data_IF_435666272600
#
_entry.id   IF_435666272600
#
_cell.length_a   1.000
_cell.length_b   1.000
_cell.length_c   1.000
_cell.angle_alpha   90.00
_cell.angle_beta   90.00
_cell.angle_gamma   90.00
#
_symmetry.space_group_name_H-M   'P 1'
#
loop_
_entity.id
_entity.type
_entity.pdbx_description
1 polymer ?
#
# COMPACT_ATOMS: atom_id res chain seq x y z
N UNK A 1 50.38 -56.05 18.06
CA UNK A 1 50.13 -55.02 17.28
C UNK A 1 48.45 -54.86 17.29
N UNK A 2 47.66 -54.17 17.56
CA UNK A 2 46.39 -54.00 17.62
C UNK A 2 45.80 -52.79 17.35
N UNK A 3 45.21 -52.83 15.97
CA UNK A 3 44.95 -51.09 15.35
C UNK A 3 43.62 -51.29 15.65
N UNK A 4 43.78 -49.89 16.53
CA UNK A 4 42.71 -48.73 16.54
C UNK A 4 42.09 -48.25 15.40
N UNK A 5 41.15 -49.03 14.67
CA UNK A 5 39.97 -48.35 13.80
C UNK A 5 39.35 -47.08 14.01
N UNK A 6 39.62 -45.99 13.93
CA UNK A 6 38.77 -44.97 14.53
C UNK A 6 37.79 -44.50 13.64
N UNK A 7 36.84 -44.99 13.72
CA UNK A 7 35.32 -44.87 12.61
C UNK A 7 35.05 -43.12 12.53
N UNK A 8 35.65 -42.30 12.06
CA UNK A 8 34.78 -40.96 12.09
C UNK A 8 33.50 -40.84 11.54
N UNK A 9 32.30 -41.07 12.45
CA UNK A 9 30.77 -40.78 12.42
C UNK A 9 30.96 -39.33 12.15
N UNK A 10 31.18 -38.67 10.77
CA UNK A 10 30.50 -37.66 10.34
C UNK A 10 29.09 -37.71 10.28
N UNK A 11 28.12 -37.32 11.48
CA UNK A 11 27.30 -36.89 11.74
C UNK A 11 26.50 -36.03 10.72
N UNK A 12 26.17 -36.01 9.74
CA UNK A 12 25.83 -35.12 8.04
C UNK A 12 23.95 -35.25 9.19
N UNK A 13 23.69 -33.97 10.25
CA UNK A 13 22.32 -33.67 10.05
C UNK A 13 21.97 -33.16 9.26
N UNK A 14 21.36 -33.98 8.16
CA UNK A 14 20.52 -33.51 7.24
C UNK A 14 19.34 -32.70 8.45
N UNK A 15 19.50 -31.04 8.44
CA UNK A 15 18.36 -30.35 8.99
C UNK A 15 17.14 -30.41 7.71
N UNK A 16 16.18 -31.16 7.81
CA UNK A 16 14.99 -31.27 7.21
C UNK A 16 14.92 -29.85 7.74
N UNK A 17 14.85 -28.93 6.35
CA UNK A 17 14.75 -27.69 6.53
C UNK A 17 13.17 -27.50 6.51
N UNK A 18 12.81 -26.87 7.83
CA UNK A 18 10.82 -27.47 8.29
C UNK A 18 10.25 -26.48 7.30
N UNK A 19 9.06 -27.53 6.59
CA UNK A 19 8.61 -26.71 5.94
C UNK A 19 7.52 -25.90 6.43
N UNK A 20 7.61 -24.90 5.42
CA UNK A 20 6.91 -23.38 5.81
C UNK A 20 5.10 -23.69 5.94
N UNK A 21 4.89 -23.06 7.06
CA UNK A 21 3.41 -23.26 7.58
C UNK A 21 2.49 -22.01 6.26
N UNK A 22 2.00 -22.62 6.10
CA UNK A 22 0.74 -21.57 5.58
C UNK A 22 -0.85 -21.21 6.24
N UNK A 23 -1.73 -20.27 6.35
CA UNK A 23 -2.70 -19.99 6.45
C UNK A 23 -4.01 -20.16 5.45
N UNK A 24 -4.65 -21.01 5.37
CA UNK A 24 -5.57 -21.25 4.33
C UNK A 24 -7.35 -20.89 4.94
N UNK A 25 -7.96 -20.68 4.13
CA UNK A 25 -9.79 -20.47 4.54
C UNK A 25 -10.47 -21.62 3.78
N UNK A 26 -11.06 -22.20 4.38
CA UNK A 26 -11.90 -23.38 4.29
C UNK A 26 -13.43 -23.15 4.35
N UNK A 27 -13.89 -22.51 3.71
CA UNK A 27 -16.11 -21.75 4.63
C UNK A 27 -15.39 -20.68 5.25
N UNK A 28 -16.04 -21.37 6.73
CA UNK A 28 -15.95 -19.80 7.32
C UNK A 28 -14.72 -20.06 9.10
N UNK A 29 -13.75 -20.76 7.99
CA UNK A 29 -12.90 -21.52 9.01
C UNK A 29 -11.74 -21.27 8.30
N UNK A 30 -10.68 -20.70 9.52
CA UNK A 30 -9.22 -21.12 9.41
C UNK A 30 -8.46 -21.92 9.92
N UNK A 31 -7.11 -22.54 9.02
CA UNK A 31 -6.25 -23.63 9.04
C UNK A 31 -5.03 -23.34 8.88
N UNK A 32 -4.41 -23.63 9.93
CA UNK A 32 -2.36 -23.83 9.60
C UNK A 32 -2.47 -24.71 8.96
N UNK A 33 -1.87 -24.98 7.52
CA UNK A 33 -1.61 -26.02 6.53
C UNK A 33 -0.10 -26.16 6.37
N UNK A 34 0.51 -27.00 6.15
CA UNK A 34 1.90 -27.72 5.14
C UNK A 34 1.93 -28.11 4.42
N UNK A 35 2.48 -27.98 4.06
CA UNK A 35 2.15 -28.22 1.89
C UNK A 35 1.10 -28.97 1.47
N UNK A 36 0.02 -27.84 1.96
CA UNK A 36 -1.46 -28.19 1.86
C UNK A 36 -2.39 -29.30 2.38
N UNK A 37 -1.55 -30.05 3.78
CA UNK A 37 -2.15 -30.37 4.87
C UNK A 37 -2.79 -30.02 5.97
N UNK A 38 -3.77 -30.18 6.47
CA UNK A 38 -4.32 -29.21 7.90
C UNK A 38 -3.30 -29.73 8.90
N UNK A 39 -2.47 -28.44 10.01
CA UNK A 39 -1.89 -28.90 10.79
C UNK A 39 -2.61 -28.44 12.23
N UNK A 40 -3.44 -27.81 12.07
CA UNK A 40 -4.58 -26.98 13.15
C UNK A 40 -5.59 -27.31 13.12
N UNK A 41 -6.51 -27.40 13.90
CA UNK A 41 -7.86 -26.94 14.21
C UNK A 41 -8.57 -26.05 13.12
N UNK A 42 -10.05 -25.86 13.38
CA UNK A 42 -10.49 -25.27 12.53
C UNK A 42 -10.45 -24.05 13.07
N UNK A 43 -9.90 -23.24 13.35
CA UNK A 43 -10.05 -21.37 13.72
C UNK A 43 -11.75 -20.83 13.31
N UNK A 44 -12.11 -20.03 14.20
CA UNK A 44 -13.21 -19.21 13.82
C UNK A 44 -12.57 -17.75 13.39
N UNK A 45 -11.51 -17.65 14.14
CA UNK A 45 -10.92 -16.30 13.65
C UNK A 45 -9.53 -16.23 12.82
N UNK A 46 -8.76 -15.27 12.42
CA UNK A 46 -7.72 -14.97 11.29
C UNK A 46 -6.65 -15.44 12.43
N UNK A 47 -7.04 -14.39 13.50
CA UNK A 47 -6.06 -14.22 14.43
C UNK A 47 -5.73 -15.42 15.41
N UNK A 48 -6.50 -16.09 15.62
CA UNK A 48 -6.92 -17.55 15.92
C UNK A 48 -5.59 -18.03 15.13
N UNK A 49 -6.17 -18.33 14.25
CA UNK A 49 -5.19 -19.26 13.35
C UNK A 49 -3.49 -18.95 12.96
N UNK A 50 -3.33 -17.58 13.39
CA UNK A 50 -2.34 -16.90 13.22
C UNK A 50 -1.22 -17.07 14.50
N UNK A 51 -2.12 -17.30 15.78
CA UNK A 51 -1.70 -17.79 16.67
C UNK A 51 -1.01 -19.44 17.22
N UNK A 52 -2.11 -19.94 16.53
CA UNK A 52 -2.10 -21.53 16.06
C UNK A 52 -0.68 -21.89 15.24
N UNK A 53 -0.21 -21.33 14.19
CA UNK A 53 0.68 -21.02 13.29
C UNK A 53 1.99 -20.35 14.36
N UNK A 54 2.22 -19.82 14.92
CA UNK A 54 3.17 -19.61 15.62
C UNK A 54 3.86 -20.48 16.78
N UNK A 55 2.64 -21.07 17.05
CA UNK A 55 2.67 -22.32 18.17
C UNK A 55 3.66 -23.40 17.57
N UNK A 56 2.75 -23.58 16.69
CA UNK A 56 3.32 -24.98 15.84
C UNK A 56 4.85 -24.68 15.32
N UNK A 57 5.22 -23.49 14.83
CA UNK A 57 6.28 -22.85 14.98
C UNK A 57 7.42 -22.89 15.80
N UNK A 58 7.11 -22.31 17.41
CA UNK A 58 7.64 -22.42 18.24
C UNK A 58 8.00 -24.35 19.12
N UNK A 59 6.79 -24.81 18.70
CA UNK A 59 7.41 -26.68 18.26
C UNK A 59 8.18 -27.37 17.54
N UNK A 60 8.86 -26.35 16.35
CA UNK A 60 9.44 -26.78 15.44
C UNK A 60 8.78 -27.33 14.39
N UNK A 61 7.27 -27.68 14.30
CA UNK A 61 6.95 -28.64 13.56
C UNK A 61 7.05 -28.00 11.86
N UNK A 62 6.80 -26.28 11.96
CA UNK A 62 7.28 -25.70 10.65
C UNK A 62 8.19 -24.48 11.00
N UNK A 63 8.50 -23.52 10.07
CA UNK A 63 9.01 -22.63 9.76
C UNK A 63 7.96 -21.55 9.27
N UNK A 64 7.95 -20.21 10.06
CA UNK A 64 7.13 -19.25 9.83
C UNK A 64 7.34 -18.70 8.48
N UNK A 65 6.04 -18.68 7.89
CA UNK A 65 6.38 -17.96 6.51
C UNK A 65 6.99 -17.01 5.73
N UNK A 66 8.08 -16.86 5.00
CA UNK A 66 8.83 -15.72 4.88
C UNK A 66 7.99 -15.24 3.36
N UNK A 67 7.73 -13.69 3.98
CA UNK A 67 7.14 -13.33 2.85
C UNK A 67 7.81 -13.10 1.66
N UNK A 68 7.49 -14.31 0.47
CA UNK A 68 7.85 -14.64 -0.88
C UNK A 68 6.94 -14.55 -1.70
N UNK A 69 5.68 -13.99 -1.23
CA UNK A 69 4.54 -14.25 -2.16
C UNK A 69 3.37 -12.64 -2.32
N UNK A 70 3.29 -12.28 -3.17
CA UNK A 70 2.34 -10.70 -3.12
C UNK A 70 0.53 -11.14 -2.77
N UNK A 71 -0.10 -10.37 -1.85
CA UNK A 71 -0.83 -9.94 -1.55
C UNK A 71 -2.06 -9.63 -2.85
N UNK A 72 -2.38 -10.61 -3.32
CA UNK A 72 -3.68 -9.75 -4.23
C UNK A 72 -5.02 -9.17 -3.67
N UNK A 73 -5.73 -8.68 -4.44
CA UNK A 73 -6.79 -8.02 -4.08
C UNK A 73 -7.79 -8.74 -5.44
N UNK A 74 -8.81 -9.78 -5.04
CA UNK A 74 -8.95 -10.16 -6.41
C UNK A 74 -10.90 -10.06 -5.90
N UNK A 75 -11.91 -9.36 -6.68
CA UNK A 75 -13.09 -8.76 -6.72
C UNK A 75 -13.97 -10.50 -7.54
N UNK A 76 -14.53 -11.32 -7.04
CA UNK A 76 -15.48 -12.21 -6.95
C UNK A 76 -17.01 -11.73 -7.02
N UNK A 77 -18.23 -11.31 -7.55
CA UNK A 77 -18.69 -10.98 -7.72
C UNK A 77 -19.18 -9.43 -6.94
N UNK A 78 -19.63 -9.18 -5.99
CA UNK A 78 -20.21 -8.29 -5.35
C UNK A 78 -18.75 -7.75 -4.22
N UNK A 79 -18.30 -9.03 -4.12
CA UNK A 79 -17.38 -9.21 -2.68
C UNK A 79 -15.96 -8.84 -3.73
N UNK A 80 -14.97 -8.32 -2.53
CA UNK A 80 -13.94 -8.27 -2.52
C UNK A 80 -12.96 -9.52 -1.58
N UNK A 81 -11.97 -10.08 -2.15
CA UNK A 81 -11.06 -11.32 -1.33
C UNK A 81 -9.36 -10.57 -1.28
N UNK A 82 -8.97 -11.23 -0.13
CA UNK A 82 -7.49 -10.83 -0.54
C UNK A 82 -7.01 -12.68 -0.98
N UNK A 83 -6.20 -12.83 -1.78
CA UNK A 83 -5.79 -14.17 -2.11
C UNK A 83 -4.03 -14.04 -1.94
N UNK A 84 -3.67 -15.49 -2.30
CA UNK A 84 -2.05 -15.62 -2.05
C UNK A 84 -2.21 -17.25 -2.59
N UNK A 85 -1.32 -17.21 -3.23
CA UNK A 85 -0.98 -17.85 -4.66
C UNK A 85 -2.38 -18.48 -5.02
N UNK A 86 -3.48 -17.38 -5.17
CA UNK A 86 -4.65 -18.19 -5.59
C UNK A 86 -6.00 -18.85 -4.86
N UNK A 87 -5.02 -18.70 -3.45
CA UNK A 87 -6.07 -19.24 -2.45
C UNK A 87 -6.48 -18.30 -1.37
N UNK A 88 -7.83 -18.19 -1.18
CA UNK A 88 -8.37 -16.89 -0.71
C UNK A 88 -8.31 -17.21 0.86
N UNK A 89 -7.23 -15.89 1.48
CA UNK A 89 -6.89 -15.72 3.22
C UNK A 89 -7.55 -15.07 3.61
N UNK A 90 -8.47 -14.27 3.22
CA UNK A 90 -9.93 -13.53 3.46
C UNK A 90 -11.53 -14.31 3.39
N UNK A 91 -11.90 -13.89 4.52
CA UNK A 91 -13.31 -13.45 3.92
C UNK A 91 -13.94 -12.97 2.80
N UNK A 92 -15.23 -12.92 2.49
CA UNK A 92 -15.91 -11.72 1.93
C UNK A 92 -15.98 -10.34 2.50
N UNK A 93 -15.10 -9.62 1.37
CA UNK A 93 -15.54 -8.22 2.03
C UNK A 93 -16.47 -7.16 0.88
N UNK A 94 -17.35 -6.47 1.78
CA UNK A 94 -18.37 -5.53 0.79
C UNK A 94 -17.51 -4.34 0.15
N UNK A 95 -16.18 -3.70 0.67
CA UNK A 95 -16.28 -2.68 0.13
C UNK A 95 -15.10 -2.64 0.37
N UNK A 96 -13.96 -1.90 -0.70
CA UNK A 96 -12.56 -2.04 -0.74
C UNK A 96 -12.30 -0.96 0.28
N UNK A 97 -13.07 -0.03 0.99
CA UNK A 97 -12.01 0.35 2.14
C UNK A 97 -11.66 -0.44 3.18
N UNK A 98 -12.69 -1.78 3.70
CA UNK A 98 -12.84 -2.87 4.46
C UNK A 98 -11.41 -3.70 3.87
N UNK A 99 -10.79 -3.70 2.96
CA UNK A 99 -9.92 -4.28 2.15
C UNK A 99 -8.70 -3.97 2.63
N UNK A 100 -8.14 -2.78 3.06
CA UNK A 100 -7.41 -2.41 3.22
C UNK A 100 -6.89 -2.47 4.60
N UNK A 101 -7.80 -2.68 5.86
CA UNK A 101 -7.80 -3.23 6.74
C UNK A 101 -7.46 -4.64 6.78
N UNK A 102 -8.01 -5.63 5.99
CA UNK A 102 -7.96 -7.09 6.19
C UNK A 102 -6.63 -7.36 5.47
N UNK A 103 -5.63 -6.51 4.50
CA UNK A 103 -4.58 -6.55 3.93
C UNK A 103 -3.36 -6.48 4.87
N UNK A 104 -3.38 -5.26 5.59
CA UNK A 104 -2.80 -4.85 6.75
C UNK A 104 -2.40 -5.84 7.77
N UNK A 105 -3.92 -6.60 7.95
CA UNK A 105 -3.78 -7.74 9.00
C UNK A 105 -3.10 -8.93 8.58
N UNK A 106 -3.19 -9.27 7.22
CA UNK A 106 -2.22 -10.73 6.48
C UNK A 106 -0.47 -9.82 6.68
N UNK A 107 -0.62 -8.57 6.13
CA UNK A 107 1.03 -8.31 6.00
C UNK A 107 1.79 -8.04 6.75
N UNK A 108 1.05 -7.87 8.51
CA UNK A 108 1.50 -7.68 9.71
C UNK A 108 1.60 -9.49 10.22
N UNK A 109 1.17 -10.05 9.70
CA UNK A 109 0.75 -11.19 10.11
C UNK A 109 2.23 -11.97 9.43
N UNK A 110 2.75 -11.31 8.51
CA UNK A 110 3.81 -11.64 7.64
C UNK A 110 3.60 -12.73 6.79
N UNK A 111 2.20 -13.02 5.93
CA UNK A 111 1.59 -14.12 5.27
C UNK A 111 2.17 -13.65 4.38
N UNK A 112 2.20 -12.40 3.29
CA UNK A 112 2.63 -11.60 2.40
C UNK A 112 2.69 -10.29 2.63
N UNK A 113 3.65 -10.34 1.32
CA UNK A 113 4.06 -8.72 1.47
C UNK A 113 2.89 -7.57 0.38
N UNK A 114 3.24 -6.68 1.03
CA UNK A 114 2.15 -5.49 0.65
C UNK A 114 2.05 -5.64 -1.01
N UNK A 115 1.01 -5.43 -2.00
CA UNK A 115 0.99 -5.34 -3.15
C UNK A 115 2.20 -3.73 -3.61
N UNK A 116 3.12 -4.12 -3.86
CA UNK A 116 3.90 -3.38 -4.74
C UNK A 116 3.11 -2.69 -5.93
N UNK A 117 2.48 -2.02 -6.15
CA UNK A 117 1.26 -1.57 -7.80
C UNK A 117 2.08 -2.14 -8.66
N UNK A 118 2.14 -3.30 -9.14
CA UNK A 118 3.14 -3.85 -10.60
C UNK A 118 2.60 -2.84 -12.07
N UNK A 119 0.74 -2.94 -12.16
CA UNK A 119 0.28 -2.79 -13.41
C UNK A 119 -0.51 -1.18 -13.27
N UNK A 120 -0.88 -0.42 -14.36
CA UNK A 120 -1.67 0.72 -14.13
C UNK A 120 -3.29 0.21 -13.73
N UNK A 121 -4.08 0.64 -12.94
CA UNK A 121 -5.33 0.86 -13.32
C UNK A 121 -5.61 1.46 -14.68
N UNK A 122 -6.38 0.37 -15.52
CA UNK A 122 -7.21 1.16 -16.30
C UNK A 122 -8.86 1.46 -15.89
N UNK A 123 -9.61 1.97 -17.12
CA UNK A 123 -11.10 2.35 -16.86
C UNK A 123 -11.34 1.50 -18.28
N UNK A 124 -12.12 0.54 -18.23
CA UNK A 124 -12.44 0.15 -19.27
C UNK A 124 -14.33 -0.01 -19.37
N UNK A 125 -14.72 0.57 -20.22
CA UNK A 125 -16.52 0.34 -20.32
C UNK A 125 -16.91 -0.82 -21.26
N UNK A 126 -17.98 -1.54 -20.68
CA UNK A 126 -18.59 -2.70 -20.85
C UNK A 126 -19.75 -2.86 -20.50
N UNK A 127 -20.38 -3.36 -21.52
CA UNK A 127 -22.19 -3.47 -20.96
C UNK A 127 -22.62 -1.90 -20.82
N UNK A 128 -22.31 -0.89 -21.58
CA UNK A 128 -22.80 0.65 -20.76
C UNK A 128 -22.19 1.05 -19.47
N UNK A 129 -21.69 0.18 -18.46
CA UNK A 129 -20.88 0.65 -17.20
C UNK A 129 -19.35 0.74 -17.38
N UNK A 130 -19.34 1.63 -16.19
CA UNK A 130 -17.39 1.64 -16.29
C UNK A 130 -16.80 0.49 -15.32
N UNK A 131 -16.03 0.17 -15.25
CA UNK A 131 -15.01 -0.78 -14.50
C UNK A 131 -13.42 -0.66 -14.41
N UNK A 132 -12.84 -0.68 -13.47
CA UNK A 132 -11.53 -0.46 -13.22
C UNK A 132 -10.66 -1.69 -13.37
N UNK A 133 -10.08 -2.25 -14.12
CA UNK A 133 -9.63 -3.27 -14.73
C UNK A 133 -7.11 -2.92 -13.82
N UNK A 134 -7.15 -3.76 -13.12
CA UNK A 134 -5.97 -4.60 -13.17
C UNK A 134 -5.64 -5.83 -13.50
N UNK A 135 -4.04 -6.01 -14.10
CA UNK A 135 -3.63 -6.90 -14.39
C UNK A 135 -4.63 -8.23 -15.40
N UNK A 136 -5.45 -7.01 -16.27
CA UNK A 136 -6.33 -7.72 -16.99
C UNK A 136 -7.89 -8.49 -16.42
N UNK A 137 -7.71 -7.88 -15.19
CA UNK A 137 -8.99 -8.51 -14.36
C UNK A 137 -9.76 -7.37 -13.68
N UNK A 138 -11.20 -7.73 -13.32
CA UNK A 138 -11.84 -6.35 -13.03
C UNK A 138 -11.71 -6.26 -11.47
N UNK A 139 -11.35 -5.28 -10.88
CA UNK A 139 -11.24 -5.19 -9.36
C UNK A 139 -12.23 -3.98 -9.15
N UNK A 140 -12.78 -3.59 -9.43
CA UNK A 140 -14.28 -3.05 -9.36
C UNK A 140 -15.52 -3.10 -9.73
N UNK A 141 -16.99 -2.95 -8.96
CA UNK A 141 -18.01 -2.75 -9.50
C UNK A 141 -18.05 -1.86 -10.84
N UNK A 142 -19.06 -2.35 -11.69
CA UNK A 142 -19.57 -1.56 -12.90
C UNK A 142 -20.02 0.02 -12.60
N UNK A 143 -19.69 0.96 -12.78
CA UNK A 143 -20.67 2.22 -12.47
C UNK A 143 -21.57 2.86 -14.05
N UNK A 144 -21.81 3.61 -13.37
CA UNK A 144 -22.93 4.55 -14.87
C UNK A 144 -21.99 5.68 -14.91
N UNK A 145 -21.26 5.94 -14.25
CA UNK A 145 -20.38 7.42 -14.29
C UNK A 145 -19.12 7.14 -14.31
N UNK A 146 -17.66 7.24 -14.77
CA UNK A 146 -16.89 7.05 -15.33
C UNK A 146 -16.18 8.08 -14.13
N UNK A 147 -16.62 8.72 -13.24
CA UNK A 147 -16.13 9.66 -12.23
C UNK A 147 -16.03 9.17 -10.76
N UNK A 148 -16.67 8.00 -10.80
CA UNK A 148 -17.20 7.22 -9.98
C UNK A 148 -15.90 5.91 -9.98
N UNK A 149 -15.20 5.13 -11.15
CA UNK A 149 -14.78 4.55 -11.26
C UNK A 149 -12.95 5.03 -11.32
N UNK A 150 -12.82 6.37 -11.50
CA UNK A 150 -12.36 7.35 -11.34
C UNK A 150 -12.09 7.26 -9.60
N UNK A 151 -12.75 7.77 -8.87
CA UNK A 151 -12.31 7.58 -7.21
C UNK A 151 -12.02 6.17 -6.59
N UNK A 152 -12.43 4.96 -7.19
CA UNK A 152 -12.12 4.06 -7.09
C UNK A 152 -10.42 3.54 -7.24
N UNK A 153 -10.47 4.14 -8.97
CA UNK A 153 -8.52 3.88 -8.87
C UNK A 153 -8.08 4.72 -8.14
N UNK A 154 -8.60 5.42 -7.12
CA UNK A 154 -7.71 6.44 -6.22
C UNK A 154 -7.69 5.88 -4.55
N UNK A 155 -8.88 4.74 -4.69
CA UNK A 155 -8.92 3.98 -3.35
C UNK A 155 -8.01 2.66 -3.56
N UNK A 156 -8.18 2.32 -4.94
CA UNK A 156 -7.09 1.00 -5.22
C UNK A 156 -5.37 1.52 -5.26
N UNK A 157 -4.81 2.57 -5.15
CA UNK A 157 -4.01 3.13 -5.34
C UNK A 157 -3.30 2.99 -3.82
N UNK A 158 -4.38 3.59 -3.06
CA UNK A 158 -4.22 3.99 -1.31
C UNK A 158 -4.02 2.18 -0.95
N UNK A 159 -4.33 1.19 -1.73
CA UNK A 159 -4.13 -0.24 -1.62
C UNK A 159 -3.37 -0.96 -2.15
N UNK A 160 -2.72 -0.54 -2.97
CA UNK A 160 -1.34 -0.98 -3.38
C UNK A 160 -1.87 -2.03 -4.85
N UNK A 161 -2.99 -1.81 -4.92
CA UNK A 161 -3.34 -2.72 -5.72
C UNK A 161 -3.04 -2.28 -7.29
N UNK A 162 -2.98 -0.99 -7.83
CA UNK A 162 -2.62 -0.05 -9.35
C UNK A 162 -1.90 0.90 -8.95
N UNK A 163 -0.87 1.06 -9.11
CA UNK A 163 -0.10 2.77 -9.50
C UNK A 163 -0.67 3.57 -10.93
N UNK A 164 -0.48 4.91 -10.55
CA UNK A 164 -0.80 6.17 -11.60
C UNK A 164 0.23 6.19 -12.21
N UNK A 165 0.65 5.86 -13.53
CA UNK A 165 1.46 6.20 -14.72
C UNK A 165 3.07 6.06 -14.15
N UNK A 166 3.13 5.94 -12.64
CA UNK A 166 4.81 5.42 -12.33
C UNK A 166 4.61 4.18 -11.55
N UNK A 167 5.60 2.80 -13.08
CA UNK A 167 5.86 1.60 -12.16
C UNK A 167 6.77 1.91 -11.11
N UNK A 168 6.39 1.04 -10.40
CA UNK A 168 8.09 0.94 -9.11
C UNK A 168 8.83 0.77 -9.74
N UNK A 169 10.44 1.47 -9.86
CA UNK A 169 11.57 1.07 -10.42
C UNK A 169 11.54 -0.43 -10.26
N UNK A 170 11.76 -1.26 -11.48
CA UNK A 170 11.58 -2.52 -11.34
C UNK A 170 13.42 -2.69 -10.20
N UNK A 171 13.11 -3.54 -8.92
CA UNK A 171 14.33 -3.75 -8.58
C UNK A 171 15.69 -4.54 -9.73
N UNK A 172 16.44 -3.15 -9.74
CA UNK A 172 17.52 -3.44 -10.43
C UNK A 172 17.98 -4.69 -10.00
N UNK A 173 17.97 -5.39 -10.83
CA UNK A 173 19.44 -6.84 -10.78
C UNK A 173 20.26 -6.34 -11.01
N UNK A 174 21.56 -6.54 -9.93
CA UNK A 174 23.12 -5.82 -10.36
C UNK A 174 23.65 -5.30 -11.74
N UNK A 175 23.89 -3.83 -11.78
CA UNK A 175 24.31 -3.71 -12.52
C UNK A 175 25.05 -4.48 -13.80
N UNK A 176 24.59 -3.16 -15.43
CA UNK A 176 25.15 -2.78 -16.23
C UNK A 176 24.67 -1.89 -16.51
N UNK A 177 25.52 -1.03 -16.79
CA UNK A 177 25.20 0.51 -17.60
C UNK A 177 25.04 -0.13 -19.57
N UNK A 178 24.08 0.12 -19.79
CA UNK A 178 23.73 0.35 -21.18
C UNK A 178 23.45 2.02 -21.74
N UNK A 179 24.31 2.35 -22.69
CA UNK A 179 23.90 3.65 -22.92
C UNK A 179 22.96 4.37 -23.59
N UNK A 180 22.29 5.38 -22.72
CA UNK A 180 21.26 6.54 -23.72
C UNK A 180 21.02 6.37 -24.97
N UNK A 181 19.70 6.20 -25.55
CA UNK A 181 19.43 6.33 -26.83
C UNK A 181 18.17 7.11 -26.84
N UNK A 182 18.22 8.42 -27.12
CA UNK A 182 17.23 9.54 -26.97
C UNK A 182 15.78 8.89 -27.41
N UNK A 183 14.86 8.69 -27.28
CA UNK A 183 13.36 8.45 -27.15
C UNK A 183 12.24 8.22 -26.30
N UNK A 184 11.81 9.62 -26.24
CA UNK A 184 10.97 10.28 -25.33
C UNK A 184 9.89 9.08 -24.80
N UNK A 185 10.22 8.98 -23.26
CA UNK A 185 9.02 8.22 -22.47
C UNK A 185 8.45 9.84 -21.91
N UNK A 186 7.90 10.10 -22.84
CA UNK A 186 6.31 11.19 -22.01
C UNK A 186 5.41 9.92 -20.32
N UNK A 187 6.18 10.02 -19.44
CA UNK A 187 5.93 9.32 -18.50
C UNK A 187 4.58 10.30 -17.69
N UNK A 188 3.69 9.88 -17.74
CA UNK A 188 2.95 11.39 -17.28
C UNK A 188 2.27 11.31 -15.48
N UNK A 189 3.39 11.92 -15.51
CA UNK A 189 3.30 11.95 -13.61
C UNK A 189 2.02 13.03 -13.64
N UNK A 190 0.70 12.00 -13.54
CA UNK A 190 -0.46 13.45 -13.15
C UNK A 190 -0.45 14.00 -11.70
N UNK A 191 0.52 15.05 -11.86
CA UNK A 191 0.86 15.92 -10.86
C UNK A 191 -0.59 16.40 -10.54
N UNK A 192 -1.45 16.69 -11.27
CA UNK A 192 -2.77 17.35 -10.45
C UNK A 192 -3.46 16.73 -9.45
N UNK A 193 -3.66 15.42 -10.30
CA UNK A 193 -4.87 14.40 -9.32
C UNK A 193 -3.50 14.22 -7.89
N UNK A 194 -2.53 13.89 -8.05
CA UNK A 194 -1.68 13.56 -6.73
C UNK A 194 -1.50 14.70 -5.65
N UNK A 195 -1.23 15.88 -6.33
CA UNK A 195 -1.44 17.00 -5.37
C UNK A 195 -3.44 17.42 -4.84
N UNK A 196 -4.04 17.25 -5.79
CA UNK A 196 -5.34 16.96 -5.13
C UNK A 196 -5.88 16.09 -3.68
N UNK A 197 -4.93 15.24 -4.19
CA UNK A 197 -5.42 13.90 -3.46
C UNK A 197 -4.92 14.37 -1.72
N UNK A 198 -3.40 14.46 -2.17
CA UNK A 198 -2.69 15.28 -0.71
C UNK A 198 -3.31 16.25 -0.04
N UNK A 199 -3.99 17.37 -0.71
CA UNK A 199 -4.27 18.98 -0.61
C UNK A 199 -5.92 18.02 0.39
N UNK A 200 -6.23 17.01 -0.25
CA UNK A 200 -7.89 16.91 0.32
C UNK A 200 -7.23 15.10 1.55
N UNK A 201 -6.37 15.14 1.64
CA UNK A 201 -6.19 13.99 2.57
C UNK A 201 -5.94 14.93 3.92
N UNK A 202 -4.80 16.21 3.67
CA UNK A 202 -4.44 17.10 4.90
C UNK A 202 -5.48 17.53 5.37
N UNK A 203 -6.60 18.22 4.12
CA UNK A 203 -7.49 18.61 5.05
C UNK A 203 -8.51 17.75 5.73
N UNK A 204 -8.46 16.37 5.78
CA UNK A 204 -9.38 15.37 6.36
C UNK A 204 -8.58 15.23 7.71
N UNK A 205 -7.23 15.14 7.90
CA UNK A 205 -6.93 14.72 9.14
C UNK A 205 -6.43 16.21 9.59
N UNK A 206 -6.39 17.16 9.20
CA UNK A 206 -6.11 18.74 10.10
C UNK A 206 -7.79 18.55 10.90
N UNK A 207 -8.95 18.16 10.67
CA UNK A 207 -10.50 18.46 10.70
C UNK A 207 -10.13 17.50 12.22
N UNK A 208 -9.70 16.14 11.95
CA UNK A 208 -9.49 15.13 12.63
C UNK A 208 -9.02 15.33 13.60
N UNK A 209 -7.83 15.86 14.36
CA UNK A 209 -6.68 16.38 14.83
C UNK A 209 -7.49 17.36 16.07
N UNK A 210 -8.00 18.83 15.42
CA UNK A 210 -9.14 19.51 15.53
C UNK A 210 -9.32 19.26 17.55
N UNK A 211 -10.12 17.81 17.81
CA UNK A 211 -10.27 17.20 19.20
C UNK A 211 -8.91 17.06 20.08
N UNK A 212 -7.64 16.86 19.53
CA UNK A 212 -6.56 16.47 20.10
C UNK A 212 -5.42 17.25 20.63
N UNK A 213 -5.79 18.35 19.85
CA UNK A 213 -4.98 19.63 19.98
C UNK A 213 -5.14 20.72 21.01
N UNK A 214 -4.53 21.19 21.73
CA UNK A 214 -4.19 22.71 22.19
C UNK A 214 -4.36 24.02 21.29
N UNK A 215 -5.49 24.95 22.15
CA UNK A 215 -5.67 26.17 20.92
C UNK A 215 -4.05 26.90 19.88
N UNK A 216 -3.38 26.69 20.64
CA UNK A 216 -1.59 26.90 19.85
C UNK A 216 -1.81 25.79 18.76
N UNK A 217 -1.69 24.71 18.99
CA UNK A 217 -1.38 23.82 18.14
C UNK A 217 -2.73 23.93 17.09
N UNK A 218 -4.13 24.31 17.41
CA UNK A 218 -5.41 24.33 16.80
C UNK A 218 -5.07 24.93 15.56
N UNK A 219 -4.37 26.55 15.86
CA UNK A 219 -4.25 27.18 15.08
C UNK A 219 -3.28 27.35 13.88
N UNK A 220 -2.20 26.60 14.44
CA UNK A 220 -1.26 25.88 13.39
C UNK A 220 -2.20 25.03 12.72
N UNK A 221 -2.81 24.12 13.00
CA UNK A 221 -3.38 22.89 11.84
C UNK A 221 -4.38 23.43 11.31
N UNK A 222 -5.05 24.90 11.80
CA UNK A 222 -5.91 25.43 10.96
C UNK A 222 -5.52 26.71 9.62
N UNK A 223 -4.10 26.85 9.91
CA UNK A 223 -3.24 27.48 9.18
C UNK A 223 -3.03 26.69 7.67
N UNK A 224 -2.25 25.27 8.45
CA UNK A 224 -2.25 24.13 7.59
C UNK A 224 -3.45 23.86 6.78
N UNK A 225 -4.65 23.66 7.16
CA UNK A 225 -5.91 23.66 6.35
C UNK A 225 -6.05 24.45 5.09
N UNK A 226 -5.95 25.70 5.88
CA UNK A 226 -6.10 26.64 5.03
C UNK A 226 -5.09 26.83 3.52
N UNK A 227 -4.11 26.00 3.90
CA UNK A 227 -2.76 26.38 2.55
C UNK A 227 -3.63 25.20 2.05
N UNK A 228 -4.10 23.80 2.15
CA UNK A 228 -4.27 22.58 1.89
C UNK A 228 -5.81 22.68 1.29
N UNK A 229 -6.43 23.39 1.48
CA UNK A 229 -7.66 24.11 0.72
C UNK A 229 -7.13 24.88 -0.37
N UNK A 230 -6.50 25.86 -0.41
CA UNK A 230 -5.73 26.90 -1.21
C UNK A 230 -5.11 26.18 -2.44
N UNK A 231 -4.70 25.25 -1.95
CA UNK A 231 -3.77 23.87 -3.18
C UNK A 231 -4.93 23.38 -4.14
N UNK A 232 -5.87 22.68 -3.49
CA UNK A 232 -6.90 21.80 -4.06
C UNK A 232 -7.66 23.11 -4.98
N UNK A 233 -7.86 24.48 -4.43
CA UNK A 233 -8.96 25.59 -5.16
C UNK A 233 -8.12 25.88 -6.48
N UNK A 234 -6.56 25.84 -6.40
CA UNK A 234 -5.44 26.62 -7.25
C UNK A 234 -5.76 25.22 -8.59
N UNK A 235 -5.61 23.87 -7.71
CA UNK A 235 -5.82 22.95 -8.73
C UNK A 235 -7.06 22.80 -9.23
N UNK A 236 -8.41 23.14 -8.45
CA UNK A 236 -9.46 22.91 -9.26
C UNK A 236 -9.66 24.14 -10.56
N UNK A 237 -9.47 24.94 -9.94
CA UNK A 237 -9.57 26.44 -10.89
C UNK A 237 -8.96 26.46 -12.10
N UNK A 238 -7.62 25.16 -12.84
CA UNK A 238 -7.02 24.76 -13.54
C UNK A 238 -6.22 25.99 -13.54
N UNK A 239 -5.66 26.54 -12.59
CA UNK A 239 -4.25 27.41 -12.29
C UNK A 239 -2.67 26.96 -12.71
N UNK A 240 -1.96 27.78 -13.02
CA UNK A 240 -0.81 27.44 -13.99
C UNK A 240 -0.08 26.73 -12.97
N UNK A 241 0.68 26.19 -13.66
CA UNK A 241 1.96 25.01 -12.63
C UNK A 241 2.77 25.84 -11.41
N UNK A 242 3.33 27.03 -12.06
CA UNK A 242 3.42 27.76 -11.05
C UNK A 242 3.07 28.26 -9.65
N UNK A 243 1.52 28.39 -9.71
CA UNK A 243 0.71 28.66 -8.96
C UNK A 243 0.29 27.42 -8.22
N UNK A 244 0.27 26.34 -8.93
CA UNK A 244 0.24 25.10 -8.24
C UNK A 244 1.13 24.45 -7.28
N UNK A 245 2.81 24.71 -8.30
CA UNK A 245 4.05 24.77 -6.98
C UNK A 245 4.19 25.78 -6.33
N UNK A 246 3.97 27.02 -5.83
CA UNK A 246 4.11 27.99 -5.39
C UNK A 246 2.86 27.17 -3.66
N UNK A 247 1.75 27.00 -4.14
CA UNK A 247 0.86 26.61 -3.53
C UNK A 247 1.61 25.23 -2.67
N UNK A 248 1.89 24.37 -2.90
CA UNK A 248 2.52 23.04 -2.50
C UNK A 248 3.44 23.41 -1.37
N UNK A 249 4.80 24.07 -2.24
CA UNK A 249 5.56 24.75 -1.24
C UNK A 249 5.41 25.09 0.23
N UNK A 250 4.04 25.98 -0.13
CA UNK A 250 3.75 26.67 1.25
C UNK A 250 3.39 25.46 2.60
N UNK A 251 2.02 24.61 1.50
CA UNK A 251 1.89 23.65 2.38
C UNK A 251 2.66 22.92 2.90
N UNK A 252 3.58 22.28 2.12
CA UNK A 252 5.06 21.53 2.23
C UNK A 252 5.78 22.20 3.78
N UNK A 253 5.97 23.55 3.30
CA UNK A 253 6.70 23.96 5.18
C UNK A 253 6.01 24.04 6.21
N UNK A 254 4.59 24.58 5.80
CA UNK A 254 3.68 24.27 7.12
C UNK A 254 4.05 22.99 7.99
N UNK A 255 3.55 22.00 7.01
CA UNK A 255 3.71 20.54 7.35
C UNK A 255 4.73 20.24 8.00
N UNK A 256 6.47 20.55 7.43
CA UNK A 256 7.35 20.34 7.63
C UNK A 256 7.47 20.78 8.89
N UNK A 257 6.96 22.20 9.69
CA UNK A 257 7.61 22.66 10.63
C UNK A 257 6.50 21.90 11.70
N UNK A 258 5.17 21.86 11.56
CA UNK A 258 4.36 20.80 12.43
C UNK A 258 4.57 19.43 12.97
N UNK A 259 5.43 18.98 11.93
CA UNK A 259 6.05 17.04 12.13
C UNK A 259 6.15 16.89 13.47
N UNK A 260 7.46 17.81 13.96
CA UNK A 260 8.12 17.45 15.24
C UNK A 260 6.95 17.62 16.62
N UNK A 261 5.46 18.17 16.53
CA UNK A 261 4.58 17.68 17.62
C UNK A 261 3.62 16.94 16.95
N UNK A 262 2.98 16.59 15.84
CA UNK A 262 2.50 15.60 15.12
C UNK A 262 3.51 14.11 15.95
N UNK A 263 4.39 14.16 15.30
CA UNK A 263 5.50 13.12 15.93
C UNK A 263 4.78 12.66 17.78
N UNK A 264 5.13 13.81 18.41
CA UNK A 264 4.63 13.83 19.94
C UNK A 264 3.42 13.23 20.38
N UNK A 265 2.66 13.69 19.20
CA UNK A 265 1.27 13.53 19.58
C UNK A 265 0.83 12.05 18.99
N UNK A 266 1.79 11.33 18.41
CA UNK A 266 1.51 10.01 17.91
C UNK A 266 1.91 8.69 18.92
N UNK A 267 2.10 9.24 20.19
CA UNK A 267 2.01 8.01 21.39
C UNK A 267 1.17 7.71 21.67
N UNK A 268 -0.47 8.36 21.27
CA UNK A 268 -1.97 8.13 21.02
C UNK A 268 -2.39 7.33 20.32
N UNK A 269 -2.97 5.74 20.44
CA UNK A 269 -3.10 4.60 18.88
C UNK A 269 -4.08 5.48 18.45
N UNK A 270 -4.69 6.49 18.87
CA UNK A 270 -6.25 7.00 17.88
C UNK A 270 -5.83 7.87 17.02
N UNK A 271 -4.56 8.43 17.21
CA UNK A 271 -3.29 9.77 16.73
C UNK A 271 -2.26 8.90 14.90
N UNK A 272 -2.06 8.09 15.76
CA UNK A 272 -1.25 7.11 14.53
C UNK A 272 -1.78 7.34 13.31
N UNK A 273 -2.79 7.02 13.16
CA UNK A 273 -3.09 6.48 11.60
C UNK A 273 -3.17 7.89 11.30
N UNK A 274 -3.58 8.93 12.03
CA UNK A 274 -3.81 10.28 11.60
C UNK A 274 -2.46 10.97 11.36
N UNK A 275 -1.37 10.75 12.00
CA UNK A 275 -0.06 10.99 11.76
C UNK A 275 0.41 10.32 10.57
N UNK A 276 0.18 8.98 10.34
CA UNK A 276 0.68 8.60 9.05
C UNK A 276 0.43 8.86 8.30
N UNK A 277 -1.10 9.22 7.93
CA UNK A 277 -1.66 9.89 6.76
C UNK A 277 -1.00 11.49 6.33
N UNK A 278 -0.49 12.14 7.37
CA UNK A 278 -0.13 13.18 7.00
C UNK A 278 1.64 13.14 7.02
N UNK A 279 2.45 12.15 7.72
CA UNK A 279 3.75 12.16 7.00
C UNK A 279 3.38 11.45 5.62
N UNK A 280 2.62 10.55 5.05
CA UNK A 280 3.04 9.95 3.63
C UNK A 280 2.45 11.36 3.09
N UNK A 281 1.73 12.53 3.09
CA UNK A 281 1.33 13.72 2.55
C UNK A 281 2.73 14.45 2.55
N UNK A 282 3.23 15.06 3.68
CA UNK A 282 4.77 15.39 3.49
C UNK A 282 5.36 14.69 2.49
N UNK A 283 6.12 13.67 3.19
CA UNK A 283 6.74 13.23 1.88
C UNK A 283 6.66 12.76 0.03
N UNK A 284 5.01 12.88 0.09
CA UNK A 284 4.80 13.20 -1.28
C UNK A 284 4.38 14.47 -1.93
N UNK A 285 4.63 15.53 -0.85
CA UNK A 285 4.91 17.00 -1.60
C UNK A 285 6.43 16.85 -1.72
N UNK A 286 7.15 16.50 -1.01
CA UNK A 286 8.50 16.54 -1.05
C UNK A 286 9.22 16.17 -2.28
N UNK A 287 8.66 14.63 -2.55
CA UNK A 287 8.89 14.12 -3.77
C UNK A 287 8.60 14.75 -5.10
N UNK A 288 7.46 15.82 -5.41
CA UNK A 288 6.48 16.19 -6.09
C UNK A 288 7.28 17.38 -6.30
N UNK A 289 7.58 18.03 -5.31
CA UNK A 289 8.23 19.69 -5.05
C UNK A 289 9.84 19.46 -5.84
N UNK A 290 10.51 18.20 -5.66
CA UNK A 290 12.06 17.91 -5.69
C UNK A 290 12.05 17.57 -7.34
N UNK A 291 10.95 16.86 -7.99
CA UNK A 291 10.57 16.62 -9.54
C UNK A 291 10.59 17.28 -9.99
N UNK A 292 10.07 18.72 -9.84
CA UNK A 292 9.37 20.08 -9.94
C UNK A 292 10.28 20.97 -10.21
N UNK A 293 11.78 20.54 -9.10
CA UNK A 293 13.18 21.53 -9.32
C UNK A 293 14.01 21.07 -10.13
N UNK A 294 14.29 19.72 -10.24
CA UNK A 294 15.17 19.04 -10.14
C UNK A 294 14.92 18.30 -11.82
N UNK A 295 13.72 17.82 -11.97
CA UNK A 295 13.69 16.99 -13.21
C UNK A 295 12.82 17.21 -14.31
N UNK A 296 11.66 18.40 -13.85
CA UNK A 296 10.83 18.74 -14.60
C UNK A 296 11.63 19.40 -16.01
N UNK A 297 12.15 19.12 -17.24
CA UNK A 297 12.45 20.17 -18.18
C UNK A 297 11.24 19.88 -19.40
N UNK A 298 9.93 19.42 -18.56
CA UNK A 298 9.14 19.03 -19.93
C UNK A 298 7.81 20.96 -20.13
N UNK A 299 7.01 20.60 -21.33
CA UNK A 299 6.11 21.76 -21.47
C UNK A 299 4.95 21.26 -20.69
N UNK A 300 3.61 22.34 -20.42
CA UNK A 300 2.63 22.46 -19.20
C UNK A 300 2.10 21.38 -19.86
N UNK A 301 1.87 20.55 -20.86
CA UNK A 301 0.64 19.53 -21.36
C UNK A 301 1.33 18.21 -20.86
N UNK A 302 2.59 17.51 -20.18
CA UNK A 302 2.90 16.81 -19.35
C UNK A 302 2.86 16.40 -18.21
N UNK A 303 2.07 17.41 -17.80
CA UNK A 303 1.56 17.21 -16.22
C UNK A 303 -0.42 17.35 -16.41
N UNK A 304 -0.93 17.02 -17.49
CA UNK A 304 -2.54 17.28 -17.22
C UNK A 304 -2.82 15.28 -18.32
#
# INVERSE_FOLDING_TARGET
MKNFVLAAMIGLSATAMASECDITRSYSKYYVTINGNYMSDAATSFSTAVRDMYELNRYGMCSLPVPSNECKVERSYSKYYVTLNGNYISGSIDSLRSVRSVLNERVEAGLCFYPQARDACEVQRSYGKFYVIANGSYVTAGHDNIGRAFDDISRLESLGVCYNGSAPAPRQPDITPIPRRDGGYGLGFNFRSRALFIATTVVNVSRAMEGFVNNDQEREIDEIKIKAIRLRSKINAGASLQEVRNAMYYLWYDLNNASGYIESALETDRLDSLGEDYLTSLDSLTVMINFLDNTFTGQRQELY
#
